data_IF_707141697468
#
_entry.id   IF_707141697468
#
_cell.length_a   1.000
_cell.length_b   1.000
_cell.length_c   1.000
_cell.angle_alpha   90.00
_cell.angle_beta   90.00
_cell.angle_gamma   90.00
#
_symmetry.space_group_name_H-M   'P 1'
#
loop_
_entity.id
_entity.type
_entity.pdbx_description
1 polymer ?
#
# COMPACT_ATOMS: atom_id res chain seq x y z
N UNK A 1 -0.75 -23.95 7.20
CA UNK A 1 0.60 -24.30 6.75
C UNK A 1 0.62 -24.01 5.42
N UNK A 2 2.23 -22.86 4.77
CA UNK A 2 2.28 -22.10 3.83
C UNK A 2 3.72 -23.04 3.41
N UNK A 3 3.69 -22.97 1.99
CA UNK A 3 5.17 -23.86 1.48
C UNK A 3 5.35 -22.87 0.16
N UNK A 4 6.79 -23.08 0.08
CA UNK A 4 7.13 -22.43 -1.01
C UNK A 4 7.54 -23.67 -1.79
N UNK A 5 7.80 -23.58 -3.28
CA UNK A 5 7.84 -24.49 -4.43
C UNK A 5 9.17 -23.87 -5.07
N UNK A 6 10.30 -24.06 -5.23
CA UNK A 6 11.18 -24.15 -6.09
C UNK A 6 12.08 -25.11 -6.76
N UNK A 7 12.59 -25.02 -8.49
CA UNK A 7 13.86 -25.79 -8.48
C UNK A 7 14.31 -26.50 -7.98
N UNK A 8 14.70 -27.92 -8.19
CA UNK A 8 16.01 -28.31 -7.40
C UNK A 8 17.69 -27.80 -7.24
N UNK A 9 18.03 -26.80 -8.01
CA UNK A 9 18.74 -26.04 -8.26
C UNK A 9 18.93 -24.51 -7.74
N UNK A 10 17.03 -24.41 -7.73
CA UNK A 10 17.25 -23.36 -6.40
C UNK A 10 17.99 -23.04 -4.97
N UNK A 11 18.36 -21.73 -4.94
CA UNK A 11 19.26 -21.54 -3.07
C UNK A 11 18.19 -21.78 -1.80
N UNK A 12 18.19 -22.75 -1.72
CA UNK A 12 17.38 -23.11 -0.71
C UNK A 12 17.31 -21.91 0.63
N UNK A 13 17.83 -21.36 1.19
CA UNK A 13 18.12 -20.10 2.03
C UNK A 13 17.42 -19.00 1.17
N UNK A 14 17.54 -18.71 0.18
CA UNK A 14 16.52 -17.91 -0.25
C UNK A 14 15.24 -18.40 -0.72
N UNK A 15 14.75 -19.53 -1.27
CA UNK A 15 13.21 -19.74 -0.51
C UNK A 15 12.47 -19.71 0.57
N UNK A 16 13.52 -20.35 1.93
CA UNK A 16 13.22 -20.03 3.01
C UNK A 16 12.97 -18.39 3.48
N UNK A 17 13.81 -17.65 2.82
CA UNK A 17 13.48 -15.90 2.89
C UNK A 17 11.92 -16.03 2.78
N UNK A 18 11.86 -16.04 1.05
CA UNK A 18 10.13 -16.15 0.70
C UNK A 18 9.33 -16.50 1.21
N UNK A 19 9.61 -17.92 1.89
CA UNK A 19 8.16 -18.24 2.77
C UNK A 19 8.07 -17.44 4.27
N UNK A 20 9.33 -17.34 5.07
CA UNK A 20 9.45 -16.18 6.17
C UNK A 20 9.04 -14.55 5.28
N UNK A 21 9.04 -13.96 4.56
CA UNK A 21 8.96 -12.81 3.85
C UNK A 21 6.84 -12.71 4.07
N UNK A 22 6.61 -14.04 3.24
CA UNK A 22 5.02 -14.55 3.16
C UNK A 22 4.24 -14.24 4.20
N UNK A 23 4.79 -15.07 5.00
CA UNK A 23 4.29 -15.30 6.62
C UNK A 23 4.28 -14.22 7.06
N UNK A 24 5.58 -13.46 7.35
CA UNK A 24 5.41 -12.31 8.28
C UNK A 24 4.37 -10.75 7.66
N UNK A 25 4.52 -11.02 6.12
CA UNK A 25 4.15 -10.03 5.62
C UNK A 25 2.23 -10.20 5.85
N UNK A 26 1.61 -11.11 5.38
CA UNK A 26 0.43 -12.04 5.54
C UNK A 26 -0.07 -11.39 7.28
N UNK A 27 1.25 -11.82 7.97
CA UNK A 27 0.68 -11.25 9.59
C UNK A 27 0.83 -9.92 9.89
N UNK A 28 1.38 -9.19 8.72
CA UNK A 28 1.12 -7.55 8.86
C UNK A 28 -0.43 -7.40 8.45
N UNK A 29 -0.71 -7.53 7.28
CA UNK A 29 -1.35 -7.14 6.35
C UNK A 29 -3.03 -7.86 7.07
N UNK A 30 -2.94 -9.20 7.97
CA UNK A 30 -4.36 -9.48 8.32
C UNK A 30 -4.17 -9.36 9.95
N UNK A 31 -3.14 -8.33 10.36
CA UNK A 31 -3.26 -7.92 11.75
C UNK A 31 -3.23 -9.53 12.57
N UNK A 32 -2.25 -10.32 12.53
CA UNK A 32 -1.89 -11.35 13.02
C UNK A 32 -3.18 -12.54 13.26
N UNK A 33 -4.27 -12.16 12.20
CA UNK A 33 -5.40 -13.47 11.88
C UNK A 33 -5.19 -13.87 11.16
N UNK A 34 -4.31 -14.73 10.78
CA UNK A 34 -3.35 -15.79 9.85
C UNK A 34 -4.23 -17.53 9.64
N UNK A 35 -5.40 -17.23 9.54
CA UNK A 35 -6.53 -18.06 9.40
C UNK A 35 -7.24 -18.42 8.17
N UNK A 36 -7.01 -19.67 7.97
CA UNK A 36 -8.14 -19.74 5.94
C UNK A 36 -9.34 -18.89 6.13
N UNK A 37 -9.81 -18.80 6.90
CA UNK A 37 -11.46 -17.84 6.28
C UNK A 37 -10.88 -16.42 6.03
N UNK A 38 -10.06 -15.82 6.70
CA UNK A 38 -9.59 -14.24 7.14
C UNK A 38 -8.67 -14.36 5.55
N UNK A 39 -7.85 -15.39 4.95
CA UNK A 39 -6.86 -15.42 4.11
C UNK A 39 -7.68 -15.59 2.62
N UNK A 40 -8.87 -16.21 2.53
CA UNK A 40 -9.94 -15.73 1.90
C UNK A 40 -10.99 -15.18 1.36
N UNK A 41 -11.30 -14.04 2.82
CA UNK A 41 -11.92 -12.91 2.88
C UNK A 41 -11.04 -11.93 2.20
N UNK A 42 -10.22 -12.25 2.60
CA UNK A 42 -8.79 -10.95 2.09
C UNK A 42 -7.97 -11.63 0.74
N UNK A 43 -8.38 -12.47 0.20
CA UNK A 43 -7.53 -13.00 -1.15
C UNK A 43 -6.53 -11.74 -2.28
N UNK A 44 -7.70 -10.43 -2.06
CA UNK A 44 -6.92 -9.35 -2.89
C UNK A 44 -5.70 -9.40 -2.36
N UNK A 45 -5.35 -8.69 -0.68
CA UNK A 45 -4.37 -8.65 -0.19
C UNK A 45 -3.10 -9.60 -0.19
N UNK A 46 -3.63 -10.93 -0.30
CA UNK A 46 -2.67 -11.93 0.06
C UNK A 46 -2.42 -12.18 -1.87
N UNK A 47 -2.61 -12.15 -2.64
CA UNK A 47 -2.50 -12.17 -4.44
C UNK A 47 -1.35 -10.63 -4.33
N UNK A 48 -1.70 -9.76 -4.08
CA UNK A 48 -0.68 -8.60 -3.70
C UNK A 48 0.45 -8.74 -3.35
N UNK A 49 0.01 -9.41 -2.37
CA UNK A 49 1.30 -9.91 -1.49
C UNK A 49 2.39 -10.55 -1.89
N UNK A 50 1.91 -11.72 -2.56
CA UNK A 50 2.32 -13.14 -3.37
C UNK A 50 3.32 -11.87 -4.58
N UNK A 51 2.62 -10.75 -5.32
CA UNK A 51 3.17 -10.24 -6.01
C UNK A 51 4.56 -9.25 -6.19
N UNK A 52 4.21 -8.79 -4.86
CA UNK A 52 5.36 -8.14 -4.50
C UNK A 52 6.79 -8.74 -3.81
N UNK A 53 6.62 -10.02 -3.78
CA UNK A 53 7.43 -11.09 -2.94
C UNK A 53 7.98 -11.31 -4.47
N UNK A 54 7.46 -12.26 -5.19
CA UNK A 54 7.87 -13.04 -6.71
C UNK A 54 6.99 -12.49 -8.20
N UNK A 55 8.21 -11.97 -8.76
CA UNK A 55 7.32 -11.74 -10.07
C UNK A 55 8.28 -12.43 -11.22
N UNK A 56 7.49 -13.11 -11.62
CA UNK A 56 7.71 -14.59 -12.77
C UNK A 56 9.02 -15.48 -12.31
N UNK A 57 9.04 -15.66 -10.99
CA UNK A 57 9.91 -16.56 -10.35
C UNK A 57 11.53 -15.90 -9.76
N UNK A 58 11.15 -14.94 -10.08
CA UNK A 58 11.95 -13.59 -9.36
C UNK A 58 11.52 -13.13 -8.40
N UNK A 59 12.74 -13.22 -7.23
CA UNK A 59 12.46 -12.92 -5.87
C UNK A 59 13.06 -10.92 -6.11
N UNK A 60 12.27 -10.24 -5.60
CA UNK A 60 11.61 -9.04 -5.94
C UNK A 60 12.24 -8.09 -4.31
N UNK A 61 11.38 -8.51 -3.03
CA UNK A 61 11.38 -7.91 -1.99
C UNK A 61 11.20 -8.88 -0.86
N UNK A 62 11.67 -9.21 0.22
CA UNK A 62 11.96 -10.25 1.19
C UNK A 62 11.84 -9.37 2.77
N UNK A 63 11.75 -8.28 2.74
CA UNK A 63 11.29 -7.48 4.15
C UNK A 63 9.96 -7.28 4.20
N UNK A 64 9.25 -7.98 4.84
CA UNK A 64 7.38 -8.06 5.41
C UNK A 64 6.82 -6.67 5.60
N UNK A 65 7.60 -5.63 5.87
CA UNK A 65 7.70 -4.45 6.34
C UNK A 65 7.54 -3.57 4.70
N UNK A 66 8.37 -3.68 4.43
CA UNK A 66 8.15 -3.12 2.92
C UNK A 66 7.27 -3.00 1.86
N UNK A 67 6.63 -4.84 1.68
CA UNK A 67 6.26 -5.68 1.08
C UNK A 67 4.25 -5.02 1.82
N UNK A 68 4.30 -5.18 3.02
CA UNK A 68 3.35 -4.52 3.79
C UNK A 68 2.92 -3.26 3.32
N UNK A 69 3.97 -2.32 3.58
CA UNK A 69 3.83 -0.99 3.19
C UNK A 69 3.71 -0.65 1.54
N UNK A 70 3.64 -1.41 0.89
CA UNK A 70 3.43 -1.65 -1.01
C UNK A 70 2.13 -1.77 -1.09
N UNK A 71 1.72 -3.12 -0.46
CA UNK A 71 0.42 -3.78 -0.74
C UNK A 71 -0.35 -2.75 -0.23
N UNK A 72 -0.65 -2.14 0.91
CA UNK A 72 -1.10 -1.24 1.38
C UNK A 72 -1.68 0.12 0.93
N UNK A 73 -0.88 0.49 0.16
CA UNK A 73 -1.04 1.81 -0.84
C UNK A 73 -2.07 2.22 -1.73
N UNK A 74 -3.25 2.95 -1.39
CA UNK A 74 -4.15 2.98 -2.71
C UNK A 74 -3.53 3.39 -4.24
N UNK A 75 -3.53 3.16 -4.98
CA UNK A 75 -3.41 3.44 -6.28
C UNK A 75 -3.50 4.67 -6.64
N UNK A 76 -2.16 5.08 -6.02
CA UNK A 76 -2.16 6.89 -6.76
C UNK A 76 -3.12 6.92 -7.85
N UNK A 77 -4.39 7.37 -7.83
CA UNK A 77 -5.03 7.92 -8.62
C UNK A 77 -4.19 9.48 -9.04
N UNK A 78 -4.37 8.86 -10.76
CA UNK A 78 -3.33 10.56 -11.31
C UNK A 78 -4.89 11.70 -11.16
N UNK A 79 -5.09 12.24 -10.03
CA UNK A 79 -5.58 12.91 -9.65
C UNK A 79 -4.69 14.49 -8.80
N UNK A 80 -4.75 15.21 -9.85
CA UNK A 80 -3.84 16.38 -9.02
C UNK A 80 -3.99 16.57 -7.39
N UNK A 81 -2.96 16.55 -6.52
CA UNK A 81 -3.25 17.19 -5.44
C UNK A 81 -4.37 16.99 -4.61
N UNK A 82 -5.00 15.94 -3.92
CA UNK A 82 -5.70 16.36 -3.01
C UNK A 82 -5.27 15.46 -1.96
N UNK A 83 -4.18 14.89 -1.63
CA UNK A 83 -3.82 14.54 -0.44
C UNK A 83 -3.20 15.67 0.90
N UNK A 84 -3.80 16.90 0.57
CA UNK A 84 -3.58 17.92 1.89
C UNK A 84 -4.67 18.84 1.90
N UNK A 85 -6.01 17.96 1.82
CA UNK A 85 -7.28 18.83 2.61
C UNK A 85 -6.99 18.11 3.95
N UNK A 86 -6.61 18.88 4.79
CA UNK A 86 -6.33 18.74 6.37
C UNK A 86 -7.61 18.78 7.03
N UNK A 87 -8.94 18.08 7.00
CA UNK A 87 -10.01 18.18 7.45
C UNK A 87 -10.18 19.00 9.26
N UNK A 88 -9.28 19.71 9.16
CA UNK A 88 -8.50 20.14 10.78
C UNK A 88 -9.39 21.69 10.79
N UNK A 89 -10.09 22.15 12.07
CA UNK A 89 -10.97 23.29 11.77
C UNK A 89 -9.75 24.71 10.78
N UNK A 90 -8.29 24.43 11.40
CA UNK A 90 -7.20 25.34 10.85
C UNK A 90 -7.16 25.01 9.29
N UNK A 91 -7.32 23.98 8.55
CA UNK A 91 -7.59 23.78 7.33
C UNK A 91 -8.93 24.65 6.47
N UNK A 92 -9.69 24.29 7.43
CA UNK A 92 -11.32 24.71 7.11
C UNK A 92 -11.09 26.54 7.02
N UNK A 93 -10.22 26.77 8.00
CA UNK A 93 -9.99 28.32 7.82
C UNK A 93 -9.20 28.86 6.87
N UNK A 94 -8.06 28.32 6.61
CA UNK A 94 -7.14 28.37 5.26
C UNK A 94 -7.91 28.69 4.07
N UNK A 95 -9.45 27.73 3.78
CA UNK A 95 -9.56 27.30 2.85
C UNK A 95 -10.98 28.58 2.13
N UNK A 96 -11.33 28.88 3.36
CA UNK A 96 -12.25 30.50 3.58
C UNK A 96 -11.38 31.52 3.02
N UNK A 97 -10.28 31.63 3.54
CA UNK A 97 -9.69 32.80 3.55
C UNK A 97 -9.46 33.02 2.40
N UNK A 98 -8.63 31.53 1.03
CA UNK A 98 -8.17 31.31 -0.25
C UNK A 98 -8.94 31.31 -0.77
N UNK A 99 -10.30 31.05 -0.26
CA UNK A 99 -11.62 31.70 -1.16
C UNK A 99 -11.79 32.53 -1.43
N UNK A 100 -11.97 33.76 -0.26
CA UNK A 100 -12.14 34.66 -0.14
C UNK A 100 -10.95 35.99 -0.90
N UNK A 101 -9.93 35.57 -0.57
CA UNK A 101 -8.51 36.18 -1.72
C UNK A 101 -8.73 36.49 -3.06
N UNK A 102 -9.11 35.03 -3.55
CA UNK A 102 -9.36 34.05 -4.88
C UNK A 102 -10.84 35.12 -5.97
N UNK A 103 -11.87 35.00 -5.03
CA UNK A 103 -12.65 35.94 -5.35
C UNK A 103 -12.48 37.45 -5.62
N UNK A 104 -11.60 38.16 -4.15
CA UNK A 104 -10.69 39.13 -4.44
C UNK A 104 -10.33 39.46 -5.65
N UNK A 105 -9.44 38.85 -5.97
CA UNK A 105 -8.31 39.59 -7.18
C UNK A 105 -9.34 38.64 -8.75
N UNK A 106 -10.47 37.96 -8.66
CA UNK A 106 -11.12 38.13 -9.91
C UNK A 106 -12.04 39.30 -9.92
N UNK A 107 -12.65 40.19 -8.63
CA UNK A 107 -13.35 41.30 -9.17
C UNK A 107 -12.39 42.70 -9.02
N UNK A 108 -11.24 42.45 -8.55
CA UNK A 108 -10.00 43.04 -9.48
C UNK A 108 -9.86 43.65 -10.48
N UNK A 109 -9.60 42.34 -11.25
CA UNK A 109 -9.34 42.12 -12.61
C UNK A 109 -10.70 41.96 -13.34
N UNK A 110 -11.53 42.10 -12.99
CA UNK A 110 -12.78 41.67 -13.81
C UNK A 110 -13.58 43.79 -13.88
N UNK A 111 -12.59 44.70 -13.59
CA UNK A 111 -12.66 45.97 -13.99
C UNK A 111 -11.69 46.86 -15.21
#
# INVERSE_FOLDING_TARGET
>A
MLYVVGGAEENEIMLYNVILALRDSLNILLKNSVDKRTLIENYDLASLCIDEIVDDGIILETDPVIIASRVSRPPAQDAPNMQGLDLSEEGLLKIYQFGKQKLGERLRQGL
#
